data_IF_804117038926
#
_entry.id   IF_804117038926
#
_cell.length_a   1.000
_cell.length_b   1.000
_cell.length_c   1.000
_cell.angle_alpha   90.00
_cell.angle_beta   90.00
_cell.angle_gamma   90.00
#
_symmetry.space_group_name_H-M   'P 1'
#
loop_
_entity.id
_entity.type
_entity.pdbx_description
1 polymer ?
#
# COMPACT_ATOMS: atom_id res chain seq x y z
N UNK A 1 -10.96 36.65 56.82
CA UNK A 1 -11.55 35.94 55.26
C UNK A 1 -10.90 36.38 54.35
N UNK A 2 -9.46 36.49 54.92
CA UNK A 2 -8.51 36.86 53.32
C UNK A 2 -7.66 35.48 53.38
N UNK A 3 -7.45 34.88 53.94
CA UNK A 3 -6.53 33.86 53.70
C UNK A 3 -6.55 32.79 52.72
N UNK A 4 -7.50 32.60 52.49
CA UNK A 4 -8.16 31.10 51.40
C UNK A 4 -7.69 31.64 50.19
N UNK A 5 -8.42 32.73 49.78
CA UNK A 5 -8.10 33.66 48.57
C UNK A 5 -6.71 33.57 48.03
N UNK A 6 -5.31 33.48 48.89
CA UNK A 6 -4.23 33.79 49.09
C UNK A 6 -3.91 32.17 48.13
N UNK A 7 -4.06 31.35 48.60
CA UNK A 7 -3.79 29.99 48.38
C UNK A 7 -4.54 29.48 46.83
N UNK A 8 -5.76 29.56 46.79
CA UNK A 8 -6.38 29.64 45.79
C UNK A 8 -5.96 31.04 44.59
N UNK A 9 -5.54 31.41 44.39
CA UNK A 9 -4.83 32.89 43.47
C UNK A 9 -3.64 31.96 43.40
N UNK A 10 -2.46 31.59 43.88
CA UNK A 10 -1.17 30.75 44.10
C UNK A 10 -1.77 29.65 43.40
N UNK A 11 -2.76 28.78 43.61
CA UNK A 11 -3.15 27.64 42.47
C UNK A 11 -3.58 28.02 41.57
N UNK A 12 -4.09 29.10 41.12
CA UNK A 12 -4.29 29.57 39.90
C UNK A 12 -3.33 30.14 39.25
N UNK A 13 -2.47 30.65 39.89
CA UNK A 13 -1.03 31.03 38.60
C UNK A 13 -0.21 29.90 38.95
N UNK A 14 -0.51 28.65 39.56
CA UNK A 14 0.56 27.40 38.99
C UNK A 14 0.30 27.06 38.03
N UNK A 15 -1.63 26.76 37.96
CA UNK A 15 -2.22 25.85 36.79
C UNK A 15 -2.02 26.78 35.32
N UNK A 16 -1.85 27.86 35.80
CA UNK A 16 -1.87 29.10 34.32
C UNK A 16 -0.36 28.98 33.76
N UNK A 17 0.49 28.90 35.08
CA UNK A 17 1.86 28.34 34.55
C UNK A 17 2.34 26.92 34.29
N UNK A 18 1.81 26.12 34.42
CA UNK A 18 1.89 24.56 33.84
C UNK A 18 1.26 24.69 32.53
N UNK A 19 0.25 25.09 32.33
CA UNK A 19 -0.51 25.36 31.48
C UNK A 19 0.52 25.75 30.48
N UNK A 20 0.47 26.82 31.09
CA UNK A 20 1.84 27.74 29.68
C UNK A 20 2.84 26.94 29.10
N UNK A 21 3.67 26.17 30.44
CA UNK A 21 5.08 25.48 30.19
C UNK A 21 4.35 24.22 29.54
N UNK A 22 3.47 23.85 29.64
CA UNK A 22 3.02 22.42 29.03
C UNK A 22 2.86 22.89 27.20
N UNK A 23 2.06 23.93 27.20
CA UNK A 23 1.75 24.14 26.02
C UNK A 23 2.95 25.32 25.44
N UNK A 24 4.12 25.55 25.61
CA UNK A 24 5.49 26.11 24.82
C UNK A 24 6.45 24.87 24.39
N UNK A 25 5.81 23.54 25.08
CA UNK A 25 6.62 22.46 24.71
C UNK A 25 6.08 21.82 23.49
N UNK A 26 5.57 22.31 22.79
CA UNK A 26 5.21 22.27 20.84
C UNK A 26 5.17 23.20 20.22
N UNK A 27 6.33 23.40 19.78
CA UNK A 27 6.12 24.20 18.32
C UNK A 27 5.48 22.82 17.50
N UNK A 28 4.69 23.19 16.49
CA UNK A 28 3.76 22.50 16.19
C UNK A 28 4.99 22.48 14.70
N UNK A 29 6.12 22.25 14.62
CA UNK A 29 7.00 21.94 13.38
C UNK A 29 5.30 21.70 11.83
N UNK A 30 5.51 23.03 11.71
CA UNK A 30 4.24 23.36 10.76
C UNK A 30 5.12 24.23 9.48
N UNK A 31 6.06 22.79 8.82
CA UNK A 31 6.59 22.49 7.83
C UNK A 31 5.70 21.16 8.08
N UNK A 32 4.52 20.16 7.13
CA UNK A 32 4.73 19.02 6.58
C UNK A 32 5.42 18.79 5.37
N UNK A 33 6.46 18.93 5.65
CA UNK A 33 7.37 18.08 5.12
C UNK A 33 7.50 17.08 4.46
N UNK A 34 7.54 16.73 3.26
CA UNK A 34 7.89 14.91 2.76
C UNK A 34 8.69 14.18 3.22
N UNK A 35 7.92 12.89 3.69
CA UNK A 35 9.32 11.75 4.43
C UNK A 35 10.42 12.06 3.61
N UNK A 36 10.10 11.76 2.29
CA UNK A 36 11.54 12.16 1.00
C UNK A 36 11.22 12.87 0.11
N UNK A 37 12.58 13.57 -0.45
CA UNK A 37 12.30 14.00 -2.13
C UNK A 37 12.05 13.02 -3.23
N UNK A 38 12.46 11.83 -2.70
CA UNK A 38 12.53 10.77 -4.15
C UNK A 38 11.19 10.58 -4.60
N UNK A 39 11.47 10.53 -6.09
CA UNK A 39 10.11 10.29 -6.57
C UNK A 39 10.05 8.20 -7.09
N UNK A 40 8.55 8.04 -7.10
CA UNK A 40 8.34 7.16 -7.16
C UNK A 40 8.77 6.44 -8.88
N UNK A 41 8.72 7.48 -9.76
CA UNK A 41 8.79 6.59 -10.86
C UNK A 41 10.68 6.40 -11.27
N UNK A 42 11.07 6.39 -10.21
CA UNK A 42 12.77 6.33 -10.51
C UNK A 42 12.91 4.97 -9.54
N UNK A 43 12.11 4.65 -8.96
CA UNK A 43 12.23 2.98 -8.39
C UNK A 43 11.38 2.07 -9.27
N UNK A 44 13.20 1.39 -9.64
CA UNK A 44 13.18 0.00 -9.92
C UNK A 44 12.84 -1.40 -8.94
N UNK A 45 13.74 -1.04 -7.66
CA UNK A 45 14.05 -1.58 -7.39
C UNK A 45 13.38 -2.00 -6.07
N UNK A 46 12.21 -2.95 -5.13
CA UNK A 46 11.38 -2.63 -4.09
C UNK A 46 11.36 -4.04 -3.93
N UNK A 47 12.03 -4.06 -2.62
CA UNK A 47 12.52 -4.53 -0.98
C UNK A 47 12.23 -5.34 -0.05
N UNK A 48 10.98 -5.89 0.54
CA UNK A 48 9.90 -6.03 1.49
C UNK A 48 11.26 -7.05 2.57
N UNK A 49 11.42 -6.58 3.35
CA UNK A 49 12.08 -7.28 4.59
C UNK A 49 11.35 -7.63 6.05
N UNK A 50 11.04 -8.43 6.83
CA UNK A 50 10.30 -8.84 7.82
C UNK A 50 10.90 -9.99 8.76
N UNK A 51 10.59 -9.63 9.74
CA UNK A 51 11.31 -10.46 11.43
C UNK A 51 10.54 -12.34 10.70
N UNK A 52 11.73 -13.04 10.67
CA UNK A 52 11.46 -14.30 11.01
C UNK A 52 10.38 -15.18 9.29
N UNK A 53 10.23 -14.55 8.50
CA UNK A 53 9.96 -14.68 6.94
C UNK A 53 10.50 -14.67 6.23
N UNK A 54 10.55 -14.92 5.06
CA UNK A 54 11.09 -14.62 3.82
C UNK A 54 10.60 -13.46 2.83
N UNK A 55 11.65 -12.57 2.67
CA UNK A 55 11.94 -11.17 2.07
C UNK A 55 11.14 -11.26 0.85
N UNK A 56 10.23 -9.93 0.28
CA UNK A 56 10.02 -10.14 -0.96
C UNK A 56 11.06 -9.33 -1.81
N UNK A 57 10.69 -9.67 -3.02
CA UNK A 57 11.82 -8.78 -3.95
C UNK A 57 10.54 -8.43 -5.44
N UNK A 58 10.88 -7.65 -5.72
CA UNK A 58 9.79 -6.88 -6.55
C UNK A 58 10.79 -5.97 -7.73
N UNK A 59 10.56 -5.89 -9.49
CA UNK A 59 11.52 -5.87 -10.09
C UNK A 59 10.48 -4.76 -11.33
N UNK A 60 10.85 -3.40 -11.50
CA UNK A 60 10.11 -3.21 -12.80
C UNK A 60 11.15 -3.57 -13.92
N UNK A 61 10.10 -3.58 -14.40
CA UNK A 61 10.72 -4.41 -16.03
C UNK A 61 9.87 -3.66 -17.37
N UNK A 62 10.51 -4.05 -18.55
CA UNK A 62 9.37 -3.97 -19.65
C UNK A 62 7.96 -3.94 -19.20
N UNK A 63 7.51 -4.84 -19.07
CA UNK A 63 6.31 -5.28 -18.92
C UNK A 63 5.51 -5.05 -16.90
N UNK A 64 6.31 -4.55 -16.98
CA UNK A 64 5.81 -3.77 -15.63
C UNK A 64 6.23 -4.52 -14.24
N UNK A 65 5.94 -4.33 -12.92
CA UNK A 65 6.46 -4.97 -11.83
C UNK A 65 6.22 -6.55 -12.22
N UNK A 66 7.34 -6.90 -11.54
CA UNK A 66 7.16 -8.57 -11.34
C UNK A 66 8.05 -8.81 -9.98
N UNK A 67 7.14 -9.72 -9.25
CA UNK A 67 7.96 -10.49 -7.95
C UNK A 67 8.45 -11.35 -8.88
N UNK A 68 10.17 -11.32 -8.05
CA UNK A 68 11.73 -11.96 -8.26
C UNK A 68 11.95 -13.04 -7.24
N UNK A 69 11.10 -12.71 -5.71
CA UNK A 69 11.43 -13.63 -5.01
C UNK A 69 10.19 -13.12 -3.99
N UNK A 70 9.96 -14.27 -3.11
CA UNK A 70 10.42 -15.71 -3.17
C UNK A 70 9.70 -16.59 -4.47
N UNK A 71 8.59 -16.22 -5.01
CA UNK A 71 8.41 -16.55 -6.22
C UNK A 71 8.12 -15.84 -7.38
N UNK A 72 8.27 -16.44 -8.52
CA UNK A 72 8.42 -15.96 -9.70
C UNK A 72 6.92 -15.23 -10.58
N UNK A 73 6.63 -14.01 -9.85
CA UNK A 73 5.18 -13.83 -10.49
C UNK A 73 4.93 -12.36 -11.16
N UNK A 74 4.07 -12.00 -12.22
CA UNK A 74 3.74 -10.45 -11.75
C UNK A 74 3.35 -9.94 -11.10
N UNK A 75 3.81 -8.85 -10.72
CA UNK A 75 3.06 -8.14 -9.28
C UNK A 75 1.95 -7.23 -9.80
N UNK A 76 1.38 -7.02 -8.68
CA UNK A 76 0.09 -6.33 -8.87
C UNK A 76 0.03 -4.80 -9.19
N UNK A 77 0.24 -4.28 -10.07
CA UNK A 77 0.67 -2.55 -10.42
C UNK A 77 -0.34 -1.71 -9.41
N UNK A 78 -1.17 -1.83 -8.89
CA UNK A 78 -2.26 -1.35 -8.54
C UNK A 78 -1.66 -0.85 -6.97
N UNK A 79 -1.57 -2.77 -6.09
CA UNK A 79 -0.59 -2.47 -4.77
C UNK A 79 0.79 -2.03 -5.08
N UNK A 80 1.70 -2.26 -5.86
CA UNK A 80 3.00 -1.30 -5.89
C UNK A 80 2.72 -0.02 -5.99
N UNK A 81 1.79 0.69 -6.91
CA UNK A 81 2.04 1.96 -6.27
C UNK A 81 1.29 2.73 -5.27
N UNK A 82 0.06 2.27 -4.43
CA UNK A 82 -0.03 2.10 -3.11
C UNK A 82 1.16 1.65 -2.07
N UNK A 83 2.16 0.90 -2.17
CA UNK A 83 3.14 0.90 -1.36
C UNK A 83 4.24 2.42 -1.78
N UNK A 84 4.50 2.38 -3.24
CA UNK A 84 5.10 3.38 -3.65
C UNK A 84 4.51 4.70 -3.38
N UNK A 85 3.55 4.90 -2.64
CA UNK A 85 2.72 5.84 -1.86
C UNK A 85 3.31 6.96 -0.72
N UNK A 86 3.87 5.84 -0.18
CA UNK A 86 4.94 6.54 1.02
C UNK A 86 5.56 7.27 0.63
N UNK A 87 6.24 7.21 -0.09
CA UNK A 87 7.27 8.59 -0.75
C UNK A 87 6.22 10.00 -0.93
N UNK A 88 4.99 9.57 -0.80
CA UNK A 88 4.35 11.18 -1.19
C UNK A 88 3.56 11.49 0.49
N UNK A 89 4.23 10.99 1.66
CA UNK A 89 3.44 10.81 2.82
C UNK A 89 4.13 12.18 3.72
N UNK A 90 3.32 12.96 4.46
CA UNK A 90 3.99 14.14 4.91
C UNK A 90 4.27 13.21 6.18
N UNK A 91 5.58 14.21 6.77
CA UNK A 91 6.02 13.96 8.24
C UNK A 91 5.30 14.97 9.11
N UNK A 92 4.62 14.46 10.44
CA UNK A 92 4.25 15.07 11.01
C UNK A 92 4.78 15.53 12.23
N UNK A 93 5.99 15.37 12.72
CA UNK A 93 6.99 15.33 13.09
C UNK A 93 8.55 14.70 12.83
N UNK A 94 9.45 15.29 12.82
CA UNK A 94 10.90 14.58 12.91
C UNK A 94 12.10 14.77 14.28
N UNK A 95 12.79 13.71 14.11
CA UNK A 95 13.75 13.77 15.31
C UNK A 95 14.94 12.81 14.47
N UNK A 96 15.85 13.90 14.61
CA UNK A 96 17.13 13.18 14.42
C UNK A 96 17.24 11.74 15.27
N UNK A 97 17.85 10.76 14.63
CA UNK A 97 18.36 9.60 15.30
C UNK A 97 19.71 10.26 16.23
N UNK A 98 19.62 10.10 17.37
CA UNK A 98 20.66 10.38 18.28
C UNK A 98 22.30 9.68 18.79
N UNK A 99 21.50 8.25 17.58
CA UNK A 99 22.64 6.94 17.60
C UNK A 99 22.53 6.03 18.99
N UNK A 100 21.42 6.77 19.42
CA UNK A 100 21.26 6.11 21.01
C UNK A 100 20.35 4.89 21.09
N UNK A 101 20.81 4.15 20.67
CA UNK A 101 19.87 2.44 20.06
C UNK A 101 18.57 2.57 21.95
N UNK A 102 18.86 3.62 22.84
CA UNK A 102 17.52 3.32 23.20
C UNK A 102 16.08 4.32 22.41
N UNK A 103 16.31 5.28 22.09
CA UNK A 103 15.13 6.21 21.14
C UNK A 103 14.59 4.90 20.30
N UNK A 104 15.38 4.22 19.51
CA UNK A 104 15.43 3.24 18.23
C UNK A 104 14.72 2.25 19.01
N UNK A 105 14.95 1.99 19.95
CA UNK A 105 14.13 0.56 21.15
C UNK A 105 12.69 0.98 21.39
N UNK A 106 12.77 2.16 21.95
CA UNK A 106 11.42 2.76 22.84
C UNK A 106 10.61 3.12 21.61
N UNK A 107 10.90 3.67 20.42
CA UNK A 107 10.15 3.81 19.16
C UNK A 107 9.56 2.40 18.36
N UNK A 108 10.45 1.28 18.40
CA UNK A 108 10.26 -0.42 18.00
C UNK A 108 11.05 0.03 16.86
N UNK A 109 12.14 0.42 16.65
CA UNK A 109 12.89 0.78 15.05
C UNK A 109 13.80 -0.12 15.65
N UNK A 110 14.46 -0.29 17.00
CA UNK A 110 15.81 -1.59 17.30
C UNK A 110 14.98 -2.33 18.00
N UNK A 111 14.99 -4.01 17.64
CA UNK A 111 15.01 -3.99 16.10
C UNK A 111 13.83 -3.66 15.08
N UNK A 112 13.84 -3.31 13.94
CA UNK A 112 13.04 -3.35 13.24
C UNK A 112 12.32 -4.56 12.73
N UNK A 113 11.25 -4.36 13.29
CA UNK A 113 9.80 -5.82 12.99
C UNK A 113 9.81 -5.64 11.00
N UNK A 114 9.57 -4.62 10.59
CA UNK A 114 9.57 -4.26 8.67
C UNK A 114 10.34 -3.57 8.35
N UNK A 115 11.05 -3.58 7.35
CA UNK A 115 11.65 -2.45 6.31
C UNK A 115 11.31 -2.87 5.02
N UNK A 116 11.01 -1.37 4.16
CA UNK A 116 10.86 -1.34 3.15
C UNK A 116 12.14 -0.94 2.29
N UNK A 117 12.69 -1.46 1.57
CA UNK A 117 14.01 -1.24 0.37
C UNK A 117 13.41 -0.62 -0.66
N UNK A 118 13.66 0.50 -1.25
CA UNK A 118 13.39 0.90 -2.52
C UNK A 118 14.69 1.59 -2.64
N UNK A 119 15.61 0.85 -4.19
CA UNK A 119 16.45 0.85 -4.52
C UNK A 119 17.83 0.86 -3.48
N UNK A 120 18.18 1.80 -3.08
CA UNK A 120 18.87 1.72 -1.81
C UNK A 120 18.84 2.73 -0.89
N UNK A 121 17.47 3.18 -1.20
CA UNK A 121 16.49 4.03 0.58
C UNK A 121 16.17 2.73 1.11
N UNK A 122 16.22 3.14 2.24
CA UNK A 122 15.99 2.16 3.39
C UNK A 122 15.09 2.85 4.32
N UNK A 123 13.34 2.33 4.25
CA UNK A 123 12.67 2.64 5.40
C UNK A 123 12.06 1.67 6.20
N UNK A 124 12.52 1.88 8.13
CA UNK A 124 12.27 1.19 8.85
C UNK A 124 11.06 1.25 9.57
N UNK A 125 10.26 0.96 9.73
CA UNK A 125 8.95 1.29 10.35
C UNK A 125 8.77 0.44 11.41
N UNK A 126 8.58 1.37 12.76
CA UNK A 126 8.29 1.33 14.20
C UNK A 126 6.93 0.86 14.62
N UNK A 127 6.61 1.19 15.89
CA UNK A 127 5.34 1.01 16.39
C UNK A 127 4.61 2.41 16.18
N UNK A 128 3.41 2.39 16.49
CA UNK A 128 2.02 3.63 16.22
C UNK A 128 2.22 4.17 18.02
N UNK A 129 1.89 5.39 17.18
CA UNK A 129 1.59 6.42 18.66
C UNK A 129 0.42 5.95 19.11
N UNK A 130 0.09 6.52 20.68
CA UNK A 130 -0.57 5.91 21.53
C UNK A 130 -2.32 6.90 20.89
N UNK A 131 -1.82 7.93 20.61
CA UNK A 131 -2.99 8.77 20.89
C UNK A 131 -3.89 9.32 19.08
N UNK A 132 -2.62 9.55 18.41
CA UNK A 132 -2.86 10.37 17.11
C UNK A 132 -2.65 8.62 16.21
N UNK A 133 -2.16 7.34 16.60
CA UNK A 133 -2.24 6.47 15.43
C UNK A 133 -1.17 6.80 14.63
N UNK A 134 0.08 7.90 14.54
CA UNK A 134 0.75 7.49 13.48
C UNK A 134 1.78 6.60 14.09
N UNK A 135 2.33 6.49 12.65
CA UNK A 135 3.72 5.24 12.66
C UNK A 135 4.82 6.00 12.17
N UNK A 136 5.91 5.42 13.28
CA UNK A 136 7.08 6.39 13.64
C UNK A 136 8.20 5.04 12.15
N UNK A 137 8.67 5.91 11.47
CA UNK A 137 9.48 5.32 10.04
C UNK A 137 10.80 6.33 10.46
N UNK A 138 11.73 5.28 10.51
CA UNK A 138 13.19 5.70 10.33
C UNK A 138 13.52 6.01 8.76
N UNK A 139 14.22 6.46 8.13
CA UNK A 139 15.04 7.13 7.17
C UNK A 139 16.13 8.00 7.16
N UNK A 140 17.33 7.51 6.68
CA UNK A 140 18.22 8.78 6.58
C UNK A 140 18.45 9.50 7.59
N UNK A 141 18.69 8.69 8.84
CA UNK A 141 19.13 8.88 10.24
C UNK A 141 17.81 9.51 11.04
N UNK A 142 16.94 9.91 10.34
CA UNK A 142 15.77 10.67 10.96
C UNK A 142 14.67 9.82 10.85
N UNK A 143 13.97 9.83 12.05
CA UNK A 143 13.10 9.24 12.68
C UNK A 143 11.51 10.30 12.51
N UNK A 144 10.57 9.81 11.18
CA UNK A 144 9.73 10.59 11.13
C UNK A 144 8.41 9.99 11.36
N UNK A 145 7.24 10.68 11.58
CA UNK A 145 5.83 10.49 12.26
C UNK A 145 5.01 10.42 11.32
N UNK A 146 4.82 9.75 10.55
CA UNK A 146 3.70 9.62 9.34
C UNK A 146 2.47 8.69 9.81
N UNK A 147 1.42 9.16 8.64
CA UNK A 147 0.45 8.08 8.61
C UNK A 147 0.82 6.78 7.97
N UNK A 148 -0.20 5.95 8.93
CA UNK A 148 0.27 4.40 8.04
C UNK A 148 -0.54 4.24 7.03
N UNK A 149 -0.19 4.26 5.85
CA UNK A 149 -0.91 4.21 4.64
C UNK A 149 -0.61 2.76 4.43
N UNK A 150 0.86 2.31 4.47
CA UNK A 150 1.81 1.03 3.87
C UNK A 150 2.08 -0.25 4.83
N UNK A 151 1.78 0.00 6.36
CA UNK A 151 1.97 -0.96 6.85
C UNK A 151 1.14 -2.18 6.57
N UNK A 152 -0.14 -2.18 6.39
CA UNK A 152 -0.82 -3.50 5.98
C UNK A 152 -0.02 -4.06 4.92
N UNK A 153 0.41 -3.32 3.88
CA UNK A 153 0.46 -3.82 2.76
C UNK A 153 2.02 -4.56 3.05
N UNK A 154 2.78 -4.09 3.72
CA UNK A 154 4.18 -4.88 4.20
C UNK A 154 4.14 -5.86 4.98
N UNK A 155 3.18 -6.15 5.68
CA UNK A 155 2.79 -7.19 6.36
C UNK A 155 1.93 -8.37 5.55
N UNK A 156 1.49 -7.96 3.94
CA UNK A 156 0.64 -9.05 3.38
C UNK A 156 2.02 -10.42 3.29
N UNK A 157 1.21 -11.28 2.72
CA UNK A 157 1.58 -12.39 2.29
C UNK A 157 2.33 -12.07 0.83
N UNK A 158 3.14 -12.67 0.30
CA UNK A 158 4.03 -12.56 -1.38
C UNK A 158 2.51 -12.50 -2.15
N UNK A 159 1.72 -13.90 -2.13
CA UNK A 159 0.61 -14.15 -3.03
C UNK A 159 -0.26 -13.22 -3.13
N UNK A 160 -0.46 -11.97 -1.92
CA UNK A 160 -1.65 -10.50 -2.21
C UNK A 160 -0.76 -9.80 -3.37
N UNK A 161 0.46 -9.60 -3.71
CA UNK A 161 1.20 -8.68 -4.22
C UNK A 161 1.36 -9.42 -6.27
N UNK A 162 0.80 -10.88 -6.15
CA UNK A 162 0.37 -11.21 -7.73
C UNK A 162 -0.86 -10.40 -7.98
N UNK A 163 -0.33 -10.33 -9.72
CA UNK A 163 -1.44 -10.03 -10.72
C UNK A 163 -2.54 -11.07 -10.63
N UNK A 164 -3.43 -11.46 -10.00
CA UNK A 164 -4.54 -11.93 -10.71
C UNK A 164 -4.93 -12.21 -12.03
N UNK A 165 -4.62 -11.06 -12.70
CA UNK A 165 -5.91 -11.33 -14.11
C UNK A 165 -5.22 -12.37 -14.96
N UNK A 166 -6.20 -12.80 -15.59
CA UNK A 166 -5.77 -13.68 -16.55
C UNK A 166 -5.51 -13.28 -17.97
N UNK A 167 -5.81 -12.28 -17.98
CA UNK A 167 -5.56 -11.57 -19.49
C UNK A 167 -4.59 -9.88 -18.94
N UNK A 168 -3.55 -10.00 -19.98
CA UNK A 168 -2.77 -8.38 -19.60
C UNK A 168 -3.72 -7.41 -20.23
N UNK A 169 -3.73 -6.15 -19.62
CA UNK A 169 -4.47 -5.18 -20.38
C UNK A 169 -4.10 -4.63 -21.41
N UNK A 170 -2.89 -5.03 -21.71
CA UNK A 170 -2.33 -4.69 -22.87
C UNK A 170 -2.99 -5.14 -24.46
N UNK A 171 -3.76 -6.78 -23.67
CA UNK A 171 -4.23 -7.56 -24.60
C UNK A 171 -6.03 -7.31 -24.78
N UNK A 172 -6.37 -6.95 -25.75
CA UNK A 172 -7.64 -7.14 -26.17
C UNK A 172 -8.16 -8.89 -26.56
N UNK A 173 -9.24 -9.09 -25.98
CA UNK A 173 -9.75 -10.41 -26.21
C UNK A 173 -9.95 -9.78 -27.69
N UNK A 174 -10.36 -10.26 -28.73
CA UNK A 174 -10.77 -10.49 -30.23
C UNK A 174 -11.90 -11.79 -30.61
N UNK A 175 -11.55 -12.80 -30.16
CA UNK A 175 -12.41 -13.79 -30.38
C UNK A 175 -12.24 -15.02 -28.30
N UNK A 176 -13.66 -15.54 -28.46
CA UNK A 176 -13.78 -16.37 -27.21
C UNK A 176 -14.02 -17.60 -27.82
N UNK A 177 -13.67 -18.72 -27.21
CA UNK A 177 -14.14 -20.28 -27.53
C UNK A 177 -14.97 -20.74 -26.29
N UNK A 178 -15.58 -20.74 -26.01
CA UNK A 178 -16.55 -21.52 -24.82
C UNK A 178 -16.76 -23.04 -24.96
N UNK A 179 -16.81 -23.50 -23.63
CA UNK A 179 -16.98 -25.13 -23.65
C UNK A 179 -18.57 -24.92 -23.80
N UNK A 180 -19.45 -25.86 -24.07
CA UNK A 180 -21.51 -25.84 -23.68
C UNK A 180 -20.81 -27.27 -22.79
N UNK A 181 -22.00 -26.17 -21.78
CA UNK A 181 -22.30 -27.07 -20.09
C UNK A 181 -23.75 -27.69 -21.22
N UNK A 182 -23.63 -29.13 -20.58
CA UNK A 182 -24.58 -30.17 -20.95
C UNK A 182 -25.48 -30.08 -19.94
N UNK A 183 -26.61 -30.10 -20.05
CA UNK A 183 -27.76 -30.86 -19.35
C UNK A 183 -27.38 -31.44 -18.25
N UNK A 184 -26.39 -32.85 -18.17
CA UNK A 184 -26.37 -33.67 -17.05
C UNK A 184 -24.97 -32.74 -16.18
N UNK A 185 -24.77 -31.32 -16.73
CA UNK A 185 -23.40 -30.72 -16.30
C UNK A 185 -22.10 -31.15 -16.61
N UNK A 186 -22.19 -32.14 -18.08
CA UNK A 186 -20.47 -32.37 -18.61
C UNK A 186 -20.17 -31.63 -20.06
N UNK A 187 -19.02 -30.79 -19.73
CA UNK A 187 -18.85 -30.14 -20.66
C UNK A 187 -18.43 -31.39 -22.07
N UNK A 188 -19.13 -30.53 -23.20
CA UNK A 188 -19.47 -31.19 -24.37
C UNK A 188 -17.84 -30.66 -24.95
N UNK A 189 -17.70 -31.71 -26.13
CA UNK A 189 -16.56 -31.29 -26.82
C UNK A 189 -17.36 -30.06 -27.98
N UNK A 190 -18.21 -30.07 -28.14
CA UNK A 190 -18.61 -28.41 -28.52
C UNK A 190 -18.35 -27.45 -28.20
N UNK A 191 -17.89 -26.00 -28.66
CA UNK A 191 -17.88 -25.03 -27.93
C UNK A 191 -18.85 -24.07 -28.90
N UNK A 192 -18.89 -22.87 -27.90
CA UNK A 192 -19.49 -22.00 -28.90
C UNK A 192 -18.82 -20.97 -28.91
N UNK A 193 -18.18 -20.22 -30.29
CA UNK A 193 -17.20 -19.21 -30.86
C UNK A 193 -18.10 -17.53 -30.43
N UNK A 194 -17.50 -16.64 -29.85
CA UNK A 194 -17.66 -15.06 -29.79
C UNK A 194 -16.76 -14.61 -30.06
N UNK A 195 -17.01 -13.83 -31.50
CA UNK A 195 -15.95 -12.81 -32.29
C UNK A 195 -16.04 -11.79 -32.38
N UNK A 196 -15.53 -10.96 -32.21
CA UNK A 196 -15.51 -9.37 -32.89
C UNK A 196 -15.68 -9.01 -34.22
N UNK A 197 -16.64 -8.81 -34.81
CA UNK A 197 -16.62 -8.36 -36.29
C UNK A 197 -17.12 -7.06 -36.28
N UNK A 198 -15.93 -5.62 -36.86
CA UNK A 198 -15.86 -4.63 -37.06
C UNK A 198 -16.25 -3.57 -35.61
N UNK A 199 -15.93 -3.82 -34.56
CA UNK A 199 -16.77 -3.25 -33.03
C UNK A 199 -18.09 -4.31 -32.52
N UNK A 200 -18.57 -5.06 -33.39
CA UNK A 200 -20.00 -5.52 -32.72
C UNK A 200 -19.31 -7.10 -32.37
N UNK A 201 -19.46 -7.89 -31.61
CA UNK A 201 -19.69 -9.25 -30.40
C UNK A 201 -20.59 -9.55 -31.26
N UNK A 202 -20.19 -10.95 -31.75
CA UNK A 202 -21.53 -12.01 -32.37
C UNK A 202 -21.20 -13.51 -32.28
N UNK A 203 -22.49 -13.85 -31.89
CA UNK A 203 -22.35 -15.78 -31.58
C UNK A 203 -22.00 -16.86 -32.83
N UNK A 204 -21.51 -17.67 -32.68
CA UNK A 204 -21.77 -18.91 -33.89
C UNK A 204 -22.90 -19.80 -33.35
N UNK A 205 -23.82 -19.27 -31.94
CA UNK A 205 -24.35 -20.18 -31.10
C UNK A 205 -26.20 -20.22 -32.01
N UNK A 206 -26.78 -21.25 -32.47
CA UNK A 206 -27.92 -21.30 -33.06
C UNK A 206 -28.88 -21.50 -31.81
N UNK A 207 -28.07 -21.72 -30.30
CA UNK A 207 -29.38 -22.10 -29.41
C UNK A 207 -29.99 -20.74 -28.70
N UNK A 208 -29.49 -19.48 -29.09
CA UNK A 208 -31.21 -18.44 -29.06
C UNK A 208 -29.96 -17.44 -29.24
N UNK A 209 -31.16 -16.24 -29.88
CA UNK A 209 -30.45 -15.14 -30.35
C UNK A 209 -30.24 -14.31 -28.88
N UNK A 210 -28.92 -14.52 -28.67
CA UNK A 210 -28.12 -13.51 -27.64
C UNK A 210 -27.97 -11.81 -28.30
N UNK A 211 -28.06 -11.51 -27.34
CA UNK A 211 -28.19 -10.01 -27.78
C UNK A 211 -26.24 -9.43 -27.78
N UNK A 212 -26.09 -8.44 -28.72
CA UNK A 212 -25.00 -8.09 -28.91
C UNK A 212 -24.28 -7.24 -27.47
N UNK A 213 -25.24 -6.45 -26.73
CA UNK A 213 -25.16 -6.05 -25.79
C UNK A 213 -24.79 -7.13 -24.37
N UNK A 214 -25.13 -8.33 -24.35
CA UNK A 214 -25.07 -9.39 -23.45
C UNK A 214 -23.53 -10.35 -23.67
N UNK A 215 -23.33 -10.35 -25.18
CA UNK A 215 -22.01 -10.58 -25.27
C UNK A 215 -21.16 -9.45 -25.05
N UNK A 216 -20.92 -8.28 -25.24
CA UNK A 216 -20.33 -7.51 -24.50
C UNK A 216 -19.98 -7.59 -23.51
N UNK A 217 -20.88 -7.34 -22.20
CA UNK A 217 -20.93 -7.46 -21.23
C UNK A 217 -20.15 -9.06 -20.34
N UNK A 218 -20.29 -9.98 -21.16
CA UNK A 218 -19.79 -11.15 -20.88
C UNK A 218 -18.35 -11.26 -21.37
N UNK A 219 -18.04 -10.90 -22.46
CA UNK A 219 -16.60 -10.49 -22.70
C UNK A 219 -15.79 -9.55 -22.01
N UNK A 220 -16.61 -7.80 -21.56
CA UNK A 220 -15.74 -7.24 -20.49
C UNK A 220 -15.31 -7.79 -19.58
N UNK A 221 -16.25 -8.94 -18.57
CA UNK A 221 -16.20 -9.23 -17.70
C UNK A 221 -14.80 -10.15 -17.90
N UNK A 222 -14.60 -10.56 -18.86
CA UNK A 222 -13.24 -11.91 -18.90
C UNK A 222 -12.11 -10.90 -19.26
N UNK A 223 -12.29 -10.01 -19.95
CA UNK A 223 -11.10 -8.86 -19.98
C UNK A 223 -10.80 -8.21 -19.36
N UNK A 224 -11.57 -7.90 -17.67
CA UNK A 224 -11.48 -7.46 -16.41
C UNK A 224 -11.04 -8.34 -15.71
N UNK A 225 -11.16 -9.75 -15.66
CA UNK A 225 -11.23 -11.33 -14.59
C UNK A 225 -9.50 -11.36 -14.31
#
# INVERSE_FOLDING_TARGET
MKSSYLRNITLLLLIIGLYWFNNQSSTPVNNSERLTAINSDDIQLITITRSNISEISIEKTSSGWQITHPIKARANNTRIALLLGLLNTYSYAQQADDSSNSMLAQFGLAPAKVSLKLNDYMFQFGDRETISKHRYVLHDDIIHLIDDQVTALLNANVISFIDNRLILSSNIINKLELPILSADMTLSDATVTIENNDGHWQSDSQLKQESAVDLTILVDAWQQA
#
